data_IF_323506438411
#
_entry.id   IF_323506438411
#
_cell.length_a   1.000
_cell.length_b   1.000
_cell.length_c   1.000
_cell.angle_alpha   90.00
_cell.angle_beta   90.00
_cell.angle_gamma   90.00
#
_symmetry.space_group_name_H-M   'P 1'
#
loop_
_entity.id
_entity.type
_entity.pdbx_description
1 polymer ?
#
# COMPACT_ATOMS: atom_id res chain seq x y z
N UNK A 1 16.26 23.51 9.92
CA UNK A 1 15.15 22.97 11.10
C UNK A 1 14.47 21.87 10.79
N UNK A 2 15.31 20.38 10.84
CA UNK A 2 14.18 19.29 11.13
C UNK A 2 12.89 19.25 11.46
N UNK A 3 12.47 19.37 10.49
CA UNK A 3 10.63 19.32 11.18
C UNK A 3 10.03 17.78 12.21
N UNK A 4 9.40 18.36 13.01
CA UNK A 4 8.87 17.05 13.94
C UNK A 4 7.88 16.23 13.16
N UNK A 5 8.53 15.18 13.53
CA UNK A 5 7.31 13.94 12.88
C UNK A 5 6.44 13.49 13.25
N UNK A 6 5.07 13.40 12.41
CA UNK A 6 3.60 13.71 12.91
C UNK A 6 3.04 15.46 13.19
N UNK A 7 3.85 16.66 12.93
CA UNK A 7 3.60 17.64 13.07
C UNK A 7 2.32 17.82 12.09
N UNK A 8 2.21 19.42 12.05
CA UNK A 8 0.91 19.76 11.13
C UNK A 8 1.40 20.15 9.96
N UNK A 9 3.01 20.45 10.19
CA UNK A 9 3.54 20.34 8.52
C UNK A 9 3.95 18.90 7.65
N UNK A 10 3.87 18.10 8.57
CA UNK A 10 4.55 16.83 8.24
C UNK A 10 2.97 16.25 7.46
N UNK A 11 1.77 16.39 8.45
CA UNK A 11 0.35 15.69 7.91
C UNK A 11 0.25 16.64 6.78
N UNK A 12 0.65 17.65 6.32
CA UNK A 12 0.09 18.64 5.00
C UNK A 12 0.93 17.93 3.46
N UNK A 13 2.47 17.58 3.85
CA UNK A 13 3.53 17.32 2.98
C UNK A 13 2.49 15.81 2.64
N UNK A 14 2.02 15.09 3.82
CA UNK A 14 1.44 13.45 3.38
C UNK A 14 0.09 13.67 2.67
N UNK A 15 -0.57 14.80 3.27
CA UNK A 15 -2.34 14.96 2.00
C UNK A 15 -1.41 15.25 0.72
N UNK A 16 -0.37 16.20 0.26
CA UNK A 16 -0.07 16.41 -1.00
C UNK A 16 0.73 15.09 -1.52
N UNK A 17 1.41 14.16 -0.78
CA UNK A 17 2.20 13.15 -1.42
C UNK A 17 0.74 11.80 -1.15
N UNK A 18 0.21 12.05 -0.79
CA UNK A 18 -1.30 11.29 -0.60
C UNK A 18 -1.98 11.61 -2.31
N UNK A 19 -2.23 12.81 -2.45
CA UNK A 19 -2.85 13.36 -3.78
C UNK A 19 -1.85 13.11 -5.28
N UNK A 20 -0.56 12.96 -5.14
CA UNK A 20 0.18 12.58 -6.01
C UNK A 20 0.12 11.13 -6.04
N UNK A 21 0.23 10.31 -5.52
CA UNK A 21 0.15 8.71 -5.59
C UNK A 21 -1.43 8.45 -6.30
N UNK A 22 -2.46 9.25 -5.31
CA UNK A 22 -3.99 8.55 -6.08
C UNK A 22 -4.18 9.05 -7.55
N UNK A 23 -3.81 10.14 -7.75
CA UNK A 23 -3.58 10.87 -9.26
C UNK A 23 -2.69 9.63 -10.12
N UNK A 24 -1.63 9.94 -9.67
CA UNK A 24 -0.81 8.68 -10.47
C UNK A 24 -1.52 6.81 -10.96
N UNK A 25 -1.99 6.24 -9.37
CA UNK A 25 -2.82 5.76 -9.61
C UNK A 25 -3.77 5.43 -10.30
N UNK A 26 -4.72 6.60 -10.15
CA UNK A 26 -5.68 6.55 -11.60
C UNK A 26 -5.87 6.79 -12.68
N UNK A 27 -4.53 7.70 -12.67
CA UNK A 27 -4.23 7.35 -14.52
C UNK A 27 -3.66 6.44 -15.09
N UNK A 28 -2.89 5.45 -14.37
CA UNK A 28 -2.16 4.27 -14.48
C UNK A 28 -3.03 3.21 -14.83
N UNK A 29 -4.12 3.37 -14.84
CA UNK A 29 -5.26 2.22 -14.50
C UNK A 29 -5.92 2.46 -16.28
N UNK A 30 -6.45 3.24 -16.72
CA UNK A 30 -6.99 3.60 -17.88
C UNK A 30 -5.39 2.61 -19.12
N UNK A 31 -4.33 3.61 -18.97
CA UNK A 31 -3.38 3.55 -19.58
C UNK A 31 -2.85 2.26 -19.60
N UNK A 32 -3.08 1.44 -18.49
CA UNK A 32 -2.48 -0.15 -18.34
C UNK A 32 -3.68 -0.90 -19.59
N UNK A 33 -4.10 -0.75 -19.34
CA UNK A 33 -5.67 -1.09 -20.20
C UNK A 33 -5.50 -1.07 -21.72
N UNK A 34 -4.73 0.31 -22.06
CA UNK A 34 -4.39 0.48 -23.76
C UNK A 34 -3.24 -0.23 -24.00
N UNK A 35 -2.51 -0.76 -23.02
CA UNK A 35 -1.05 -1.31 -23.59
C UNK A 35 -1.31 -3.04 -23.22
N UNK A 36 -2.66 -3.60 -23.52
CA UNK A 36 -2.69 -5.34 -23.18
C UNK A 36 -2.59 -5.46 -21.17
N UNK A 37 -1.93 -4.45 -20.76
CA UNK A 37 -1.00 -5.07 -19.49
C UNK A 37 -2.22 -5.28 -17.88
N UNK A 38 -3.02 -6.49 -18.11
CA UNK A 38 -4.23 -6.28 -17.16
C UNK A 38 -3.47 -6.58 -15.68
N UNK A 39 -2.34 -7.21 -15.97
CA UNK A 39 -1.68 -6.95 -14.58
C UNK A 39 -1.51 -5.44 -13.72
N UNK A 40 -1.20 -4.93 -14.68
CA UNK A 40 -0.14 -3.38 -14.05
C UNK A 40 -2.36 -2.44 -13.98
N UNK A 41 -2.76 -2.75 -14.67
CA UNK A 41 -4.12 -2.05 -14.54
C UNK A 41 -5.13 -2.45 -12.94
N UNK A 42 -4.67 -3.50 -13.31
CA UNK A 42 -5.77 -4.11 -11.85
C UNK A 42 -4.63 -3.41 -10.43
N UNK A 43 -3.24 -3.88 -10.35
CA UNK A 43 -1.94 -3.11 -9.64
C UNK A 43 -2.52 -1.87 -9.10
N UNK A 44 -2.98 -0.50 -10.42
CA UNK A 44 -3.01 0.35 -10.16
C UNK A 44 -4.48 0.58 -9.34
N UNK A 45 -5.40 -0.05 -9.64
CA UNK A 45 -6.54 0.18 -8.85
C UNK A 45 -6.50 -0.41 -7.77
N UNK A 46 -5.20 -1.40 -6.88
CA UNK A 46 -5.06 -1.67 -5.56
C UNK A 46 -4.08 -0.78 -5.27
N UNK A 47 -3.61 0.23 -6.09
CA UNK A 47 -2.85 0.85 -5.27
C UNK A 47 -3.54 2.19 -4.85
N UNK A 48 -4.30 2.62 -6.05
CA UNK A 48 -5.25 3.79 -5.23
C UNK A 48 -6.53 3.19 -3.80
N UNK A 49 -6.65 2.35 -3.99
CA UNK A 49 -7.40 1.57 -3.08
C UNK A 49 -6.19 1.71 -1.27
N UNK A 50 -5.07 1.35 -1.39
CA UNK A 50 -4.52 0.91 -0.49
C UNK A 50 -4.14 2.62 -0.12
N UNK A 51 -3.79 3.74 -0.64
CA UNK A 51 -3.56 4.94 -0.63
C UNK A 51 -4.14 5.84 -0.32
N UNK A 52 -5.87 5.65 -0.44
CA UNK A 52 -7.41 5.95 -0.07
C UNK A 52 -7.39 5.19 1.44
N UNK A 53 -7.59 4.62 1.53
CA UNK A 53 -7.61 3.43 3.06
C UNK A 53 -6.57 4.00 3.88
N UNK A 54 -5.16 4.11 3.38
CA UNK A 54 -4.56 4.31 4.49
C UNK A 54 -4.88 5.67 4.90
N UNK A 55 -4.86 6.74 4.12
CA UNK A 55 -4.82 8.19 4.22
C UNK A 55 -6.74 8.72 5.07
N UNK A 56 -7.29 7.48 4.92
CA UNK A 56 -9.00 7.64 6.12
C UNK A 56 -8.43 6.83 7.47
N UNK A 57 -7.25 6.12 7.44
CA UNK A 57 -6.68 5.20 8.58
C UNK A 57 -6.04 6.68 9.69
N UNK A 58 -5.76 7.58 8.91
CA UNK A 58 -5.11 8.81 9.90
C UNK A 58 -6.25 9.96 10.05
N UNK A 59 -7.52 9.97 9.27
CA UNK A 59 -7.83 10.99 9.75
C UNK A 59 -9.48 10.68 10.01
N UNK A 60 -10.09 9.57 9.77
CA UNK A 60 -11.19 9.24 10.70
C UNK A 60 -10.95 8.67 12.20
N UNK A 61 -11.38 9.00 12.86
CA UNK A 61 -10.95 8.06 14.31
C UNK A 61 -12.19 7.84 15.18
N UNK A 62 -13.42 7.32 14.30
CA UNK A 62 -14.89 6.32 14.80
C UNK A 62 -14.77 4.93 14.49
N UNK A 63 -15.80 4.74 14.60
CA UNK A 63 -16.26 3.34 13.60
C UNK A 63 -16.49 3.29 12.16
N UNK A 64 -16.15 2.31 11.77
CA UNK A 64 -16.00 2.04 9.89
C UNK A 64 -17.71 2.69 9.78
N UNK A 65 -17.53 2.83 8.47
CA UNK A 65 -18.67 3.50 8.12
C UNK A 65 -18.75 2.87 6.14
N UNK A 66 -19.79 3.27 5.74
CA UNK A 66 -19.88 2.96 4.31
C UNK A 66 -18.43 3.40 3.39
N UNK A 67 -17.64 4.34 3.79
CA UNK A 67 -16.22 4.24 2.74
C UNK A 67 -15.77 2.96 3.04
N UNK A 68 -15.51 2.68 4.12
CA UNK A 68 -14.84 1.28 4.46
C UNK A 68 -15.39 0.27 3.80
N UNK A 69 -16.63 -0.14 3.31
CA UNK A 69 -17.42 -1.37 3.01
C UNK A 69 -17.01 -0.94 1.39
N UNK A 70 -16.78 -0.14 1.09
CA UNK A 70 -16.81 0.52 -0.64
C UNK A 70 -15.26 0.24 -0.86
N UNK A 71 -14.17 0.50 -0.16
CA UNK A 71 -13.05 0.07 -0.51
C UNK A 71 -12.78 -1.52 -0.02
N UNK A 72 -13.42 -1.94 0.99
CA UNK A 72 -13.53 -3.50 0.96
C UNK A 72 -14.31 -3.90 -0.47
N UNK A 73 -14.89 -3.87 -0.80
CA UNK A 73 -15.65 -4.03 -1.98
C UNK A 73 -14.81 -4.06 -3.40
N UNK A 74 -14.16 -3.11 -3.36
CA UNK A 74 -13.03 -2.80 -4.13
C UNK A 74 -11.54 -3.72 -4.20
N UNK A 75 -11.20 -4.02 -3.09
CA UNK A 75 -10.01 -4.71 -2.43
C UNK A 75 -10.47 -6.50 -3.16
N UNK A 76 -11.80 -6.66 -2.60
CA UNK A 76 -12.43 -7.84 -3.19
C UNK A 76 -12.39 -8.23 -4.06
N UNK A 77 -13.13 -6.87 -5.39
CA UNK A 77 -12.88 -6.80 -6.77
C UNK A 77 -11.07 -7.35 -7.52
N UNK A 78 -10.37 -6.75 -6.43
CA UNK A 78 -8.91 -6.59 -6.95
C UNK A 78 -8.59 -8.32 -6.84
N UNK A 79 -9.04 -9.08 -5.62
CA UNK A 79 -8.39 -10.43 -5.50
C UNK A 79 -9.39 -10.56 -6.52
N UNK A 80 -10.59 -11.09 -7.16
CA UNK A 80 -11.68 -12.02 -8.14
C UNK A 80 -10.97 -11.26 -9.69
N UNK A 81 -10.83 -10.37 -9.51
CA UNK A 81 -9.98 -9.93 -10.82
C UNK A 81 -8.61 -10.57 -11.19
N UNK A 82 -7.09 -10.63 -10.12
CA UNK A 82 -6.42 -11.33 -10.34
C UNK A 82 -5.94 -12.73 -10.41
N UNK A 83 -7.47 -13.25 -9.23
CA UNK A 83 -7.34 -14.79 -9.49
C UNK A 83 -8.06 -15.05 -10.94
N UNK A 84 -9.12 -14.57 -11.35
CA UNK A 84 -9.40 -15.08 -12.57
C UNK A 84 -8.25 -14.40 -14.34
N UNK A 85 -7.34 -13.71 -13.74
CA UNK A 85 -6.66 -13.34 -14.85
C UNK A 85 -5.49 -14.17 -14.87
N UNK A 86 -5.28 -14.67 -13.02
CA UNK A 86 -4.29 -15.74 -13.12
C UNK A 86 -4.22 -16.59 -13.83
N UNK A 87 -5.17 -17.42 -13.25
CA UNK A 87 -6.45 -18.74 -13.86
C UNK A 87 -6.37 -18.64 -15.79
N UNK A 88 -6.48 -17.45 -16.03
CA UNK A 88 -6.27 -17.17 -17.16
C UNK A 88 -4.87 -17.39 -18.09
N UNK A 89 -3.96 -17.15 -17.51
CA UNK A 89 -2.77 -16.87 -17.87
C UNK A 89 -2.38 -18.29 -17.75
N UNK A 90 -2.25 -19.11 -16.16
CA UNK A 90 -1.76 -20.18 -16.66
C UNK A 90 -2.16 -21.38 -17.78
N UNK A 91 -3.61 -21.20 -18.33
CA UNK A 91 -3.90 -21.55 -19.24
C UNK A 91 -3.51 -21.45 -20.80
N UNK A 92 -2.86 -19.95 -20.27
CA UNK A 92 -2.41 -19.57 -21.73
C UNK A 92 -0.84 -19.83 -22.26
N UNK A 93 -0.55 -19.99 -23.38
CA UNK A 93 1.09 -20.40 -23.72
C UNK A 93 2.00 -20.04 -22.90
N UNK A 94 3.20 -20.72 -22.45
CA UNK A 94 4.11 -20.35 -21.47
C UNK A 94 3.80 -20.21 -20.12
N UNK A 95 2.85 -20.41 -19.59
CA UNK A 95 1.27 -19.81 -18.18
C UNK A 95 1.78 -18.33 -18.29
N UNK A 96 1.68 -17.77 -19.11
CA UNK A 96 1.66 -15.91 -19.54
C UNK A 96 0.36 -15.59 -19.77
N UNK A 97 0.27 -14.47 -19.48
CA UNK A 97 -0.87 -13.30 -19.91
C UNK A 97 -0.47 -11.96 -20.03
N UNK A 98 -0.64 -11.12 -20.87
CA UNK A 98 0.29 -10.02 -21.31
C UNK A 98 1.55 -9.96 -21.32
N UNK A 99 2.69 -10.50 -20.85
CA UNK A 99 3.81 -11.17 -20.78
C UNK A 99 4.33 -10.87 -19.51
N UNK A 100 2.75 -10.67 -18.79
CA UNK A 100 3.02 -11.13 -17.28
C UNK A 100 3.08 -13.01 -16.74
N UNK A 101 3.74 -13.40 -16.25
CA UNK A 101 3.72 -14.56 -15.67
C UNK A 101 2.71 -15.21 -14.07
N UNK A 102 1.89 -16.20 -14.82
CA UNK A 102 0.80 -16.37 -14.02
C UNK A 102 0.79 -16.61 -12.47
N UNK A 103 1.86 -16.57 -12.00
CA UNK A 103 2.60 -16.32 -10.47
C UNK A 103 2.52 -14.83 -10.33
N UNK A 104 2.69 -13.94 -11.34
CA UNK A 104 2.49 -12.61 -10.56
C UNK A 104 1.64 -12.05 -10.13
N UNK A 105 0.19 -12.80 -11.40
CA UNK A 105 -1.23 -12.16 -10.62
C UNK A 105 -1.80 -12.76 -9.26
N UNK A 106 -1.09 -14.43 -9.22
CA UNK A 106 -1.66 -14.32 -7.89
C UNK A 106 -1.28 -14.38 -6.47
N UNK A 107 -0.16 -13.64 -6.79
CA UNK A 107 1.26 -12.56 -5.81
C UNK A 107 0.34 -11.52 -5.31
N UNK A 108 -0.32 -10.39 -6.67
CA UNK A 108 -1.13 -9.11 -6.12
C UNK A 108 -2.47 -9.74 -5.66
N UNK A 109 -3.09 -11.17 -6.18
CA UNK A 109 -4.07 -11.75 -5.48
C UNK A 109 -4.26 -11.71 -3.74
N UNK A 110 -3.48 -12.52 -3.45
CA UNK A 110 -3.03 -12.96 -1.90
C UNK A 110 -2.20 -11.18 -1.29
N UNK A 111 -1.61 -10.17 -2.50
CA UNK A 111 -1.75 -8.91 -1.34
C UNK A 111 -2.91 -8.09 -1.05
N UNK A 112 -3.70 -7.91 -2.48
CA UNK A 112 -5.25 -7.61 -2.29
C UNK A 112 -5.95 -8.26 -1.09
N UNK A 113 -6.02 -9.34 -1.01
CA UNK A 113 -6.87 -10.52 0.11
C UNK A 113 -6.30 -10.25 1.40
N UNK A 114 -5.05 -9.88 1.56
CA UNK A 114 -4.15 -9.99 2.75
C UNK A 114 -4.74 -8.51 3.09
N UNK A 115 -4.86 -7.97 2.55
CA UNK A 115 -5.71 -5.97 2.82
C UNK A 115 -7.10 -6.10 2.86
N UNK A 116 -7.56 -6.47 2.10
CA UNK A 116 -8.99 -7.50 2.43
C UNK A 116 -9.65 -7.37 3.68
N UNK A 117 -8.87 -9.10 4.49
CA UNK A 117 -9.18 -9.50 5.40
C UNK A 117 -8.63 -8.64 6.70
N UNK A 118 -7.30 -7.92 6.35
CA UNK A 118 -7.18 -6.65 7.57
C UNK A 118 -8.38 -5.67 7.79
N UNK A 119 -9.32 -5.70 6.30
CA UNK A 119 -10.25 -4.25 6.16
C UNK A 119 -11.34 -5.17 7.45
N UNK A 120 -11.69 -5.83 6.50
CA UNK A 120 -12.99 -6.98 7.61
C UNK A 120 -12.91 -6.99 8.84
N UNK A 121 -11.35 -7.03 9.58
CA UNK A 121 -11.24 -7.44 10.90
C UNK A 121 -11.67 -5.96 11.48
N UNK A 122 -11.42 -4.82 10.58
CA UNK A 122 -11.73 -3.60 11.48
C UNK A 122 -12.85 -3.09 11.46
N UNK A 123 -13.99 -3.40 10.20
CA UNK A 123 -14.88 -3.15 9.78
C UNK A 123 -15.99 -4.09 11.03
N UNK A 124 -15.86 -5.43 11.32
CA UNK A 124 -16.38 -6.43 12.01
C UNK A 124 -15.82 -5.83 13.48
N UNK A 125 -15.05 -4.96 13.93
CA UNK A 125 -14.34 -5.13 15.40
C UNK A 125 -14.29 -3.50 15.66
N UNK A 126 -13.86 -3.29 17.04
CA UNK A 126 -13.90 -2.49 17.73
C UNK A 126 -12.76 -1.10 16.69
N UNK A 127 -13.00 0.15 17.35
CA UNK A 127 -12.25 0.98 17.02
C UNK A 127 -10.95 0.82 17.09
N UNK A 128 -9.98 1.40 15.77
CA UNK A 128 -8.62 0.45 15.96
C UNK A 128 -8.25 2.06 16.92
N UNK A 129 -7.31 1.73 17.81
CA UNK A 129 -6.32 2.46 18.76
C UNK A 129 -5.27 3.31 17.71
N UNK A 130 -4.51 4.44 18.00
CA UNK A 130 -3.85 5.13 17.56
C UNK A 130 -2.65 4.69 16.88
N UNK A 131 -2.12 3.59 18.08
CA UNK A 131 -0.99 2.56 17.41
C UNK A 131 -1.56 2.03 16.09
N UNK A 132 -2.87 1.30 16.07
CA UNK A 132 -3.04 0.01 15.20
C UNK A 132 -3.35 0.88 13.76
N UNK A 133 -4.21 2.01 14.25
CA UNK A 133 -3.95 3.17 12.88
C UNK A 133 -2.42 3.54 12.38
N UNK A 134 -1.56 3.82 13.18
CA UNK A 134 -0.45 3.84 12.53
C UNK A 134 0.41 3.35 11.64
N UNK A 135 0.26 2.06 12.11
CA UNK A 135 0.67 0.39 11.67
C UNK A 135 0.34 0.32 10.50
N UNK A 136 -1.22 0.62 10.59
CA UNK A 136 -2.23 0.31 8.97
C UNK A 136 -1.58 1.38 7.96
N UNK A 137 -1.50 2.66 8.69
CA UNK A 137 -1.58 3.78 8.11
C UNK A 137 0.24 3.41 6.83
N UNK A 138 1.28 3.25 7.94
CA UNK A 138 2.57 3.00 6.97
C UNK A 138 2.92 1.49 6.76
N UNK A 139 1.92 0.43 6.83
CA UNK A 139 1.71 -0.88 6.17
C UNK A 139 1.08 -0.59 4.85
N UNK A 140 0.25 0.29 4.83
CA UNK A 140 -0.44 0.59 3.46
C UNK A 140 -0.09 1.27 2.57
N UNK A 141 0.56 2.56 2.73
CA UNK A 141 1.44 3.61 2.23
C UNK A 141 2.70 3.20 1.47
N UNK A 142 3.50 2.89 2.24
CA UNK A 142 4.52 1.95 2.11
C UNK A 142 4.53 1.05 0.98
N UNK A 143 3.12 -0.31 1.13
CA UNK A 143 3.41 -0.85 0.48
C UNK A 143 2.85 -0.43 -1.04
N UNK A 144 2.37 0.39 -1.00
CA UNK A 144 1.75 1.39 -2.56
C UNK A 144 2.70 2.01 -2.94
N UNK A 145 3.86 2.35 -2.29
CA UNK A 145 4.77 3.30 -3.09
C UNK A 145 6.19 2.18 -2.95
N UNK A 146 6.31 1.04 -2.60
CA UNK A 146 6.68 -0.61 -2.92
C UNK A 146 6.16 -0.76 -4.93
N UNK A 147 5.00 -0.97 -4.52
CA UNK A 147 4.17 -1.42 -6.02
C UNK A 147 4.33 -0.01 -7.15
N UNK A 148 4.23 1.06 -6.67
CA UNK A 148 4.68 2.34 -8.19
C UNK A 148 6.06 2.41 -8.24
N UNK A 149 7.18 2.07 -7.34
CA UNK A 149 8.48 2.29 -7.41
C UNK A 149 8.74 0.70 -8.03
N UNK A 150 8.50 -0.36 -7.92
CA UNK A 150 8.52 -1.41 -9.19
C UNK A 150 7.62 -1.58 -9.89
N UNK A 151 6.74 -0.71 -10.18
CA UNK A 151 6.41 -0.43 -11.60
C UNK A 151 7.45 0.69 -12.81
N UNK A 152 7.65 1.64 -11.77
CA UNK A 152 8.29 2.60 -13.03
C UNK A 152 9.81 2.04 -12.95
N UNK A 153 10.31 1.33 -12.26
CA UNK A 153 11.99 1.15 -12.20
C UNK A 153 11.98 -0.09 -12.22
N UNK A 154 11.35 -1.08 -12.05
CA UNK A 154 12.06 -2.82 -12.79
C UNK A 154 10.62 -2.84 -13.66
N UNK A 155 9.34 -2.29 -14.31
CA UNK A 155 8.40 -2.77 -14.93
C UNK A 155 8.84 -2.00 -16.06
N UNK A 156 8.99 -0.77 -16.26
CA UNK A 156 9.07 0.40 -17.07
C UNK A 156 10.95 0.58 -17.23
N UNK A 157 11.48 -0.50 -17.30
CA UNK A 157 12.70 0.36 -17.41
C UNK A 157 13.44 0.75 -18.84
N UNK A 158 12.99 -0.46 -19.72
CA UNK A 158 13.55 -0.02 -21.16
C UNK A 158 12.59 1.09 -21.65
N UNK A 159 11.33 1.67 -21.28
CA UNK A 159 11.12 2.75 -21.81
C UNK A 159 11.62 4.37 -21.35
N UNK A 160 11.88 3.98 -19.87
CA UNK A 160 12.19 5.29 -18.95
C UNK A 160 13.44 5.30 -18.61
N UNK A 161 14.17 4.31 -18.47
CA UNK A 161 15.58 4.02 -18.45
C UNK A 161 16.37 3.64 -19.58
N UNK A 162 16.21 3.52 -20.88
CA UNK A 162 16.81 2.62 -21.53
C UNK A 162 18.43 2.54 -21.08
N UNK A 163 18.71 3.68 -20.93
CA UNK A 163 20.29 3.46 -19.89
C UNK A 163 20.62 2.70 -18.78
N UNK A 164 20.38 1.97 -18.26
CA UNK A 164 20.44 1.54 -16.94
C UNK A 164 19.38 0.29 -17.33
N UNK A 165 18.91 -0.27 -17.99
CA UNK A 165 17.84 -1.52 -18.28
C UNK A 165 18.91 -2.51 -17.78
N UNK A 166 18.45 -3.45 -17.03
CA UNK A 166 19.02 -4.91 -16.36
C UNK A 166 20.22 -4.06 -14.91
N UNK A 167 20.23 -3.09 -15.10
CA UNK A 167 21.16 -2.62 -13.87
C UNK A 167 20.28 -2.72 -12.66
N UNK A 168 21.24 -3.51 -11.60
CA UNK A 168 20.65 -3.80 -9.65
C UNK A 168 20.32 -2.34 -9.49
N UNK A 169 21.03 -1.31 -9.96
CA UNK A 169 20.87 0.18 -9.11
C UNK A 169 19.39 0.32 -9.01
N UNK A 170 18.36 -0.27 -10.15
CA UNK A 170 17.06 0.31 -10.31
C UNK A 170 16.06 -0.88 -9.20
N UNK A 171 16.69 -1.52 -8.37
CA UNK A 171 15.93 -2.50 -7.24
C UNK A 171 16.31 -1.64 -6.21
N UNK A 172 17.33 -0.68 -6.19
CA UNK A 172 17.41 0.15 -4.28
C UNK A 172 16.07 0.86 -4.62
N UNK A 173 15.10 1.67 -4.55
CA UNK A 173 14.27 2.04 -4.88
C UNK A 173 13.04 1.05 -3.93
N UNK A 174 13.03 0.00 -4.30
CA UNK A 174 12.02 -0.80 -4.22
C UNK A 174 12.02 -1.87 -2.93
N UNK A 175 13.50 -1.83 -2.94
CA UNK A 175 14.20 -2.60 -1.89
C UNK A 175 14.36 -1.88 -0.24
N UNK A 176 14.71 -0.54 -0.56
CA UNK A 176 15.17 0.38 0.51
C UNK A 176 13.16 0.46 0.72
N UNK A 177 12.49 0.69 0.33
CA UNK A 177 10.80 0.77 0.65
C UNK A 177 10.48 -0.58 1.74
N UNK A 178 11.10 -1.51 0.71
CA UNK A 178 10.79 -3.18 1.81
C UNK A 178 11.78 -3.11 3.09
N UNK A 179 12.54 -2.54 3.49
CA UNK A 179 13.35 -2.61 4.91
C UNK A 179 12.68 -1.39 5.55
N UNK A 180 12.66 -0.13 4.47
CA UNK A 180 11.81 1.03 6.06
C UNK A 180 10.59 0.10 6.69
N UNK A 181 9.80 -0.30 5.26
CA UNK A 181 8.09 -1.01 6.26
C UNK A 181 8.60 -1.73 7.41
N UNK A 182 9.36 -3.00 6.71
CA UNK A 182 9.42 -3.87 7.98
C UNK A 182 10.05 -3.31 9.66
N UNK A 183 11.23 -2.42 9.33
CA UNK A 183 11.91 -1.16 10.51
C UNK A 183 10.53 -0.80 11.17
N UNK A 184 10.05 0.27 10.56
CA UNK A 184 8.74 1.07 11.46
C UNK A 184 7.90 0.23 11.70
N UNK A 185 7.27 -0.93 10.99
CA UNK A 185 6.38 -2.26 11.32
C UNK A 185 6.75 -2.19 12.58
N UNK A 186 7.92 -2.89 13.00
CA UNK A 186 8.43 -3.09 14.29
C UNK A 186 8.78 -2.22 15.32
N UNK A 187 9.07 -1.13 14.69
CA UNK A 187 9.41 0.18 15.87
C UNK A 187 8.05 1.13 16.38
N UNK A 188 6.85 0.91 15.16
CA UNK A 188 5.39 1.15 15.83
C UNK A 188 4.88 0.11 16.87
N UNK A 189 5.20 -0.96 16.66
CA UNK A 189 4.47 -2.09 17.40
C UNK A 189 5.19 -2.03 18.57
N UNK A 190 6.38 -1.81 18.67
CA UNK A 190 7.11 -2.03 20.15
C UNK A 190 5.99 -0.94 21.34
N UNK A 191 5.68 -1.70 21.69
CA UNK A 191 4.81 -0.42 23.61
C UNK A 191 6.07 0.37 23.91
N UNK A 192 5.72 1.54 24.09
CA UNK A 192 6.68 2.24 25.20
C UNK A 192 6.80 1.72 26.34
N UNK A 193 7.76 1.84 27.30
CA UNK A 193 7.26 1.42 28.63
C UNK A 193 6.44 2.31 29.04
N UNK A 194 5.69 1.86 30.30
CA UNK A 194 5.01 2.51 30.88
C UNK A 194 6.38 3.36 31.88
N UNK A 195 5.91 5.16 31.62
CA UNK A 195 6.18 5.95 32.16
C UNK A 195 6.02 5.71 34.14
N UNK A 196 6.81 5.21 34.62
CA UNK A 196 7.00 4.81 36.33
C UNK A 196 6.17 6.56 36.97
N UNK A 197 5.04 6.70 37.39
CA UNK A 197 4.10 7.29 38.02
C UNK A 197 5.18 7.94 39.32
N UNK A 198 5.78 9.39 38.89
CA UNK A 198 6.37 9.93 40.03
C UNK A 198 4.95 10.15 41.06
N UNK A 199 5.49 9.39 42.37
CA UNK A 199 4.71 9.50 43.43
C UNK A 199 4.57 11.10 43.16
N UNK A 200 3.27 11.62 44.04
CA UNK A 200 2.78 12.94 44.04
C UNK A 200 3.47 12.99 45.36
N UNK A 201 5.01 13.87 46.02
CA UNK A 201 4.91 14.37 47.04
C UNK A 201 3.86 15.20 47.40
N UNK A 202 3.38 14.71 48.76
CA UNK A 202 2.65 15.06 49.53
C UNK A 202 3.36 16.12 50.32
N UNK A 203 3.17 17.48 49.78
CA UNK A 203 3.92 18.61 50.73
C UNK A 203 3.29 18.81 52.30
N UNK A 204 3.35 19.14 53.27
CA UNK A 204 2.92 19.19 54.36
C UNK A 204 2.29 20.51 54.47
#
# INVERSE_FOLDING_TARGET
MARRKGGPQHARWGSWFFIAMLVMAVTATPLALLEPDRLSAVAAVLTAYLVTTSWMAVKRRGKAGWPEWAALAAAIGCVVAEILLGLKAMNGVGSELDGQPATAFFVFAGLAAWAALLDLRVLLGAPLSAQQRLARHLWRMCTAYFLAATSLFLGQQDDVFPFMAGSPLLFIPSLATLIFIAWWLVKVRRKPKPRRAIPATQTP
#
